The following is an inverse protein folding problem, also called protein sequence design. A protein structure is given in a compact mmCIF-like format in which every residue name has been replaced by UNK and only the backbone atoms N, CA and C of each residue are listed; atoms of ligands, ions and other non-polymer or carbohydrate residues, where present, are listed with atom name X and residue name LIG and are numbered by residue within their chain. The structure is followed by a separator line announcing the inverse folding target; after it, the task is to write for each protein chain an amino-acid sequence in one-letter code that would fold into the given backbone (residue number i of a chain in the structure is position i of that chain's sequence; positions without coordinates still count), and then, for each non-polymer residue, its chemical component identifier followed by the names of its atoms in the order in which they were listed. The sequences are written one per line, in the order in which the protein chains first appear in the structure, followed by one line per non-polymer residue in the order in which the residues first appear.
data_IF_421107634408
#
_entry.id   IF_421107634408
#
_cell.length_a   1.000
_cell.length_b   1.000
_cell.length_c   1.000
_cell.angle_alpha   90.00
_cell.angle_beta   90.00
_cell.angle_gamma   90.00
#
_symmetry.space_group_name_H-M   'P 1'
#
loop_
_entity.id
_entity.type
_entity.pdbx_description
1 polymer ?
#
# COMPACT_ATOMS: atom_id res chain seq x y z
N UNK A 1 45.26 13.59 -35.64
CA UNK A 1 44.35 12.11 -34.83
C UNK A 1 43.85 12.88 -33.87
N UNK A 2 42.27 12.67 -34.58
CA UNK A 2 41.27 13.38 -33.98
C UNK A 2 40.04 12.27 -34.12
N UNK A 3 39.80 11.08 -34.18
CA UNK A 3 38.55 10.32 -33.98
C UNK A 3 38.85 8.98 -33.28
N UNK A 4 38.73 9.02 -31.87
CA UNK A 4 39.14 8.19 -30.84
C UNK A 4 38.10 8.43 -29.92
N UNK A 5 37.14 9.70 -29.75
CA UNK A 5 36.54 9.92 -28.27
C UNK A 5 34.51 9.15 -28.23
N UNK A 6 34.71 8.43 -29.74
CA UNK A 6 33.54 8.27 -29.42
C UNK A 6 32.73 7.02 -30.05
N UNK A 7 33.21 6.02 -28.59
CA UNK A 7 32.49 4.60 -28.53
C UNK A 7 32.31 4.43 -27.09
N UNK A 8 32.53 5.54 -26.37
CA UNK A 8 31.64 5.28 -24.68
C UNK A 8 30.20 5.82 -25.36
N UNK A 9 29.32 5.35 -25.85
CA UNK A 9 28.04 5.42 -25.85
C UNK A 9 27.57 4.17 -25.91
N UNK A 10 26.63 3.71 -24.74
CA UNK A 10 25.21 2.86 -24.69
C UNK A 10 25.42 1.68 -23.87
N UNK A 11 25.88 1.45 -22.29
CA UNK A 11 25.45 0.44 -21.74
C UNK A 11 25.19 1.28 -20.42
N UNK A 12 23.99 2.04 -20.36
CA UNK A 12 23.57 2.43 -19.13
C UNK A 12 22.14 1.01 -18.96
N UNK A 13 23.08 0.09 -18.41
CA UNK A 13 21.55 -0.74 -18.13
C UNK A 13 20.65 -0.22 -17.03
N UNK A 14 20.11 0.36 -17.35
CA UNK A 14 18.68 1.13 -16.47
C UNK A 14 17.99 -0.12 -15.72
N UNK A 15 18.46 -1.16 -14.70
CA UNK A 15 17.92 -1.78 -14.02
C UNK A 15 16.84 -1.38 -13.32
N UNK A 16 16.20 -1.10 -13.78
CA UNK A 16 14.90 -0.46 -13.00
C UNK A 16 14.39 -1.65 -12.51
N UNK A 17 14.23 -1.62 -10.82
CA UNK A 17 13.54 -3.00 -9.76
C UNK A 17 12.26 -2.22 -10.43
N UNK A 18 11.82 -3.75 -11.08
CA UNK A 18 10.17 -3.94 -11.60
C UNK A 18 9.51 -4.39 -9.69
N UNK A 19 9.39 -2.80 -9.63
CA UNK A 19 8.37 -2.65 -8.38
C UNK A 19 6.68 -3.20 -8.84
N UNK A 20 6.78 -4.23 -8.53
CA UNK A 20 5.68 -5.13 -8.75
C UNK A 20 4.47 -3.95 -8.20
N UNK A 21 4.00 -2.85 -9.00
CA UNK A 21 2.79 -2.12 -8.60
C UNK A 21 1.73 -3.53 -8.26
N UNK A 22 1.54 -3.09 -6.84
CA UNK A 22 -0.45 -3.37 -6.23
C UNK A 22 -0.59 -1.99 -6.63
N UNK A 23 -1.65 -1.95 -7.73
CA UNK A 23 -2.09 -1.00 -7.83
C UNK A 23 -3.05 -0.26 -7.07
N UNK A 24 -2.22 1.12 -6.25
CA UNK A 24 -2.77 2.02 -4.84
C UNK A 24 -3.18 2.79 -6.37
N UNK A 25 -4.75 3.09 -6.05
CA UNK A 25 -5.75 3.98 -6.75
C UNK A 25 -4.91 5.50 -7.18
N UNK A 26 -4.84 5.78 -7.72
CA UNK A 26 -3.92 6.97 -8.25
C UNK A 26 -3.90 8.44 -7.48
N UNK A 27 -3.58 8.73 -6.14
CA UNK A 27 -4.02 9.71 -5.52
C UNK A 27 -3.04 9.90 -4.31
N UNK A 28 -2.60 11.05 -3.45
CA UNK A 28 -1.89 10.44 -2.26
C UNK A 28 -2.51 10.16 -1.07
N UNK A 29 -2.03 9.82 -0.18
CA UNK A 29 -2.66 9.44 0.97
C UNK A 29 -3.05 9.83 1.80
N UNK A 30 -4.00 9.80 2.28
CA UNK A 30 -5.00 11.37 3.24
C UNK A 30 -5.18 10.60 4.81
N UNK A 31 -5.54 11.50 5.94
CA UNK A 31 -6.20 10.63 6.79
C UNK A 31 -7.28 10.10 6.76
N UNK A 32 -8.37 10.07 5.94
CA UNK A 32 -9.58 9.11 5.55
C UNK A 32 -9.16 7.72 5.23
N UNK A 33 -7.43 8.12 4.87
CA UNK A 33 -7.58 6.71 4.42
C UNK A 33 -6.82 5.40 4.96
N UNK A 34 -6.15 6.31 6.40
CA UNK A 34 -6.55 5.56 8.15
C UNK A 34 -7.28 4.76 8.45
N UNK A 35 -8.68 4.74 7.98
CA UNK A 35 -9.90 4.42 8.44
C UNK A 35 -10.40 3.35 7.34
N UNK A 36 -10.01 3.05 6.34
CA UNK A 36 -10.28 2.73 5.20
C UNK A 36 -9.88 1.17 5.84
N UNK A 37 -11.11 0.12 5.68
CA UNK A 37 -10.75 -1.32 6.26
C UNK A 37 -10.85 -2.25 5.00
N UNK A 38 -9.99 -3.40 4.75
CA UNK A 38 -9.60 -4.44 3.70
C UNK A 38 -10.49 -4.29 3.51
N UNK A 39 -11.94 -4.31 3.38
CA UNK A 39 -12.84 -5.23 2.84
C UNK A 39 -13.75 -4.54 2.54
N UNK A 40 -14.23 -4.50 1.26
CA UNK A 40 -15.45 -3.75 0.39
C UNK A 40 -15.94 -5.41 -0.23
N UNK A 41 -17.35 -5.41 0.37
CA UNK A 41 -17.76 -6.64 -0.39
C UNK A 41 -18.93 -5.96 -1.65
N UNK A 42 -18.30 -7.72 -2.71
CA UNK A 42 -18.34 -8.60 -2.83
C UNK A 42 -16.99 -9.27 -3.17
N UNK A 43 -16.01 -10.17 -2.30
CA UNK A 43 -15.13 -10.79 -2.34
C UNK A 43 -15.35 -12.29 -2.92
N UNK A 44 -14.94 -12.50 -4.40
CA UNK A 44 -15.56 -13.42 -5.18
C UNK A 44 -14.02 -14.08 -5.27
N UNK A 45 -13.58 -13.94 -4.99
CA UNK A 45 -11.79 -14.70 -4.88
C UNK A 45 -11.20 -16.12 -4.66
N UNK A 46 -10.92 -17.22 -5.60
CA UNK A 46 -10.30 -18.11 -5.21
C UNK A 46 -9.21 -18.97 -4.78
N UNK A 47 -7.97 -18.19 -4.70
CA UNK A 47 -7.17 -18.72 -4.49
C UNK A 47 -6.85 -18.22 -2.74
N UNK A 48 -5.86 -19.00 -2.13
CA UNK A 48 -5.74 -19.27 -1.02
C UNK A 48 -4.25 -18.34 -0.60
N UNK A 49 -4.20 -17.73 0.57
CA UNK A 49 -2.82 -17.54 1.17
C UNK A 49 -1.91 -16.31 0.72
N UNK A 50 -2.29 -14.95 0.44
CA UNK A 50 -1.72 -13.55 -0.05
C UNK A 50 -2.04 -13.00 1.59
N UNK A 51 -0.58 -12.16 1.68
CA UNK A 51 -0.58 -11.50 3.03
C UNK A 51 -0.72 -10.32 2.72
N UNK A 52 -1.09 -8.78 3.46
CA UNK A 52 -0.36 -7.68 3.33
C UNK A 52 -0.43 -6.87 4.20
N UNK A 53 -0.24 -5.83 4.64
CA UNK A 53 0.43 -4.46 5.47
C UNK A 53 -1.03 -3.64 5.23
N UNK A 54 -1.11 -3.00 6.58
CA UNK A 54 -2.32 -2.41 6.91
C UNK A 54 -1.97 -1.61 7.95
N UNK A 55 -2.25 -0.11 8.06
CA UNK A 55 -1.77 0.68 9.00
C UNK A 55 -3.53 0.33 10.28
N UNK A 56 -2.68 0.03 10.86
CA UNK A 56 -3.97 -0.04 12.31
C UNK A 56 -4.08 1.26 13.34
N UNK A 57 -5.35 1.47 13.32
CA UNK A 57 -5.23 3.00 14.14
C UNK A 57 -5.43 2.90 15.52
N UNK A 58 -5.82 1.19 15.93
CA UNK A 58 -5.85 1.20 17.61
C UNK A 58 -4.44 1.11 17.85
N UNK A 59 -4.02 0.21 17.44
CA UNK A 59 -2.44 -0.10 17.71
C UNK A 59 -1.06 0.80 17.60
N UNK A 60 -1.54 2.07 16.18
CA UNK A 60 -0.49 2.58 15.93
C UNK A 60 0.47 1.80 15.18
N UNK A 61 0.27 0.90 14.55
CA UNK A 61 1.28 0.04 13.76
C UNK A 61 1.16 0.00 12.90
N UNK A 62 2.03 -0.96 11.71
CA UNK A 62 1.58 -1.43 10.70
C UNK A 62 1.33 -2.85 11.19
N UNK A 63 0.41 -3.96 10.48
CA UNK A 63 0.06 -5.05 11.59
C UNK A 63 -0.04 -6.28 9.65
N UNK A 64 0.24 -7.14 10.06
CA UNK A 64 0.41 -7.90 8.63
C UNK A 64 -1.25 -9.20 8.70
N UNK A 65 -2.15 -8.63 7.80
CA UNK A 65 -3.37 -9.59 7.65
C UNK A 65 -3.03 -10.48 5.99
N UNK A 66 -4.02 -11.20 6.66
CA UNK A 66 -4.33 -12.25 5.00
C UNK A 66 -5.45 -11.45 4.19
N UNK A 67 -5.17 -11.07 3.58
CA UNK A 67 -5.46 -10.37 1.78
C UNK A 67 -6.82 -11.26 1.88
N UNK A 68 -8.00 -10.75 1.32
CA UNK A 68 -9.01 -11.72 1.50
C UNK A 68 -9.43 -11.47 -0.03
N UNK A 69 -9.28 -12.70 -1.06
CA UNK A 69 -8.72 -12.51 -2.74
C UNK A 69 -10.47 -12.24 -3.09
N UNK A 70 -10.14 -11.12 -4.06
CA UNK A 70 -11.57 -10.56 -4.95
C UNK A 70 -12.28 -9.09 -4.12
N UNK A 71 -11.14 -9.23 -2.85
CA UNK A 71 -11.71 -7.47 -2.80
C UNK A 71 -10.77 -6.89 -3.31
N UNK A 72 -11.50 -5.55 -3.59
CA UNK A 72 -10.54 -4.41 -4.09
C UNK A 72 -9.67 -4.30 -3.24
N UNK A 73 -8.78 -3.85 -3.56
CA UNK A 73 -7.49 -3.29 -2.62
C UNK A 73 -7.76 -1.98 -2.18
N UNK A 74 -7.59 -1.61 -0.58
CA UNK A 74 -7.86 -0.20 -0.56
C UNK A 74 -6.31 0.70 -0.09
N UNK A 75 -6.74 1.91 -0.67
CA UNK A 75 -5.46 2.39 -0.09
C UNK A 75 -4.14 2.07 1.36
N UNK A 76 -5.08 1.49 2.25
CA UNK A 76 -4.47 1.17 3.72
C UNK A 76 -4.26 -0.46 3.45
N UNK A 77 -3.62 -0.73 1.96
CA UNK A 77 -3.17 -1.89 1.96
C UNK A 77 -1.72 -1.86 0.84
N UNK A 78 -0.57 -2.48 1.61
CA UNK A 78 0.71 -2.67 1.61
C UNK A 78 1.33 -3.54 1.17
N UNK A 79 2.42 -3.76 0.23
CA UNK A 79 3.11 -5.60 -0.17
C UNK A 79 4.27 -5.20 1.10
N UNK A 80 4.41 -4.48 1.61
CA UNK A 80 5.44 -4.52 2.52
C UNK A 80 5.58 -3.47 3.89
N UNK A 81 5.72 -3.48 5.04
CA UNK A 81 5.75 -2.99 6.14
C UNK A 81 6.48 -1.91 5.99
N UNK A 82 7.42 -2.10 5.13
CA UNK A 82 8.16 -0.71 5.19
C UNK A 82 7.38 1.03 4.15
N UNK A 83 6.84 0.18 2.98
CA UNK A 83 5.84 0.95 2.46
C UNK A 83 4.43 1.11 3.50
N UNK A 84 3.96 0.80 3.86
CA UNK A 84 3.12 0.74 5.40
C UNK A 84 3.70 2.13 6.47
N UNK A 85 4.79 1.76 6.85
CA UNK A 85 4.84 2.82 8.15
C UNK A 85 5.68 3.94 7.65
N UNK A 86 6.06 4.19 6.38
CA UNK A 86 6.89 5.27 5.65
C UNK A 86 5.77 5.98 4.64
N UNK A 87 4.83 5.19 4.35
CA UNK A 87 3.20 6.06 4.06
C UNK A 87 1.71 6.32 4.97
N UNK A 88 1.42 5.39 5.73
CA UNK A 88 0.31 5.13 6.50
C UNK A 88 1.10 5.88 7.67
N UNK A 89 1.78 4.95 8.63
CA UNK A 89 2.71 5.97 9.40
C UNK A 89 2.99 6.76 9.45
N UNK A 90 3.36 7.94 8.85
CA UNK A 90 3.30 9.56 8.79
C UNK A 90 2.20 10.36 8.45
N UNK A 91 1.03 9.32 8.05
CA UNK A 91 -0.20 10.44 8.43
C UNK A 91 -0.80 10.20 9.58
N UNK A 92 -1.04 8.52 10.06
CA UNK A 92 -1.95 8.22 10.31
C UNK A 92 -1.57 8.29 12.21
N UNK A 93 0.09 8.44 12.56
CA UNK A 93 0.25 8.07 13.99
C UNK A 93 -0.36 8.76 14.81
N UNK A 94 -0.56 9.68 14.51
CA UNK A 94 -1.68 11.15 15.37
C UNK A 94 -2.97 11.63 15.13
N UNK A 95 -4.02 10.45 14.36
CA UNK A 95 -4.92 10.52 13.84
C UNK A 95 -5.69 9.92 15.03
N UNK A 96 -6.96 10.79 15.52
CA UNK A 96 -7.74 10.30 16.48
C UNK A 96 -8.89 9.71 15.89
N UNK A 97 -9.56 9.13 15.87
CA UNK A 97 -10.66 8.73 15.27
C UNK A 97 -11.76 9.34 16.23
N UNK A 98 -12.29 10.93 15.71
CA UNK A 98 -13.63 11.67 16.45
C UNK A 98 -14.62 11.30 15.90
N UNK A 99 -14.95 10.23 15.46
CA UNK A 99 -16.25 9.74 14.88
C UNK A 99 -16.81 8.92 16.09
N UNK A 100 -18.44 9.22 16.33
CA UNK A 100 -19.35 8.36 17.32
C UNK A 100 -19.62 7.09 16.74
N UNK A 101 -18.88 5.93 17.75
CA UNK A 101 -19.12 4.72 17.00
C UNK A 101 -20.82 4.51 16.71
N UNK A 102 -21.17 4.58 15.57
CA UNK A 102 -22.63 3.90 14.88
C UNK A 102 -22.73 2.78 15.31
N UNK A 103 -23.31 2.54 16.52
CA UNK A 103 -23.56 0.74 17.01
C UNK A 103 -24.16 0.30 15.76
N UNK A 104 -24.31 -0.13 14.62
CA UNK A 104 -25.04 -0.97 13.61
C UNK A 104 -25.24 -2.50 14.53
N UNK A 105 -26.47 -1.94 15.37
CA UNK A 105 -27.26 -2.98 15.51
C UNK A 105 -27.83 -3.95 14.80
N UNK A 106 -26.93 -5.01 15.01
CA UNK A 106 -27.04 -6.42 14.51
C UNK A 106 -28.36 -7.21 15.49
#
# INVERSE_FOLDING_TARGET
MKILVLLFSLAVLSAQPQITQGQSETGKFTEHDCFLITYIPPCNGTSVNDFIWRWETQSKKCVRVHSKLGCSMTKNNFRSSEDCESIAGRVCKNVVFTGTPIMLNL
#
